data_IF_832587943304
#
_entry.id   IF_832587943304
#
_cell.length_a   1.000
_cell.length_b   1.000
_cell.length_c   1.000
_cell.angle_alpha   90.00
_cell.angle_beta   90.00
_cell.angle_gamma   90.00
#
_symmetry.space_group_name_H-M   'P 1'
#
loop_
_entity.id
_entity.type
_entity.pdbx_description
1 polymer ?
#
# COMPACT_ATOMS: atom_id res chain seq x y z
N UNK A 1 -117.70 11.08 -67.90
CA UNK A 1 -118.35 12.43 -67.70
C UNK A 1 -117.28 13.53 -66.94
N UNK A 2 -116.37 13.97 -67.93
CA UNK A 2 -116.59 15.44 -67.61
C UNK A 2 -116.24 16.27 -66.57
N UNK A 3 -115.49 17.02 -65.68
CA UNK A 3 -114.25 17.86 -66.92
C UNK A 3 -113.29 18.15 -66.29
N UNK A 4 -112.37 19.22 -67.07
CA UNK A 4 -111.04 19.58 -66.36
C UNK A 4 -111.54 20.76 -65.61
N UNK A 5 -110.61 21.71 -64.43
CA UNK A 5 -109.98 22.66 -64.35
C UNK A 5 -108.24 22.52 -64.54
N UNK A 6 -107.62 23.00 -65.26
CA UNK A 6 -106.09 22.94 -64.77
C UNK A 6 -106.60 25.16 -64.36
N UNK A 7 -105.04 25.19 -63.39
CA UNK A 7 -105.22 26.93 -63.27
C UNK A 7 -104.54 26.82 -61.76
N UNK A 8 -103.74 27.53 -60.91
CA UNK A 8 -103.09 28.83 -61.18
C UNK A 8 -101.90 28.80 -60.48
N UNK A 9 -100.78 28.64 -61.12
CA UNK A 9 -99.08 29.05 -60.04
C UNK A 9 -99.25 30.60 -59.89
N UNK A 10 -99.32 31.20 -58.50
CA UNK A 10 -99.35 32.19 -58.27
C UNK A 10 -98.11 33.38 -58.14
N UNK A 11 -97.99 34.33 -58.26
CA UNK A 11 -96.73 34.73 -58.38
C UNK A 11 -96.32 35.42 -57.14
N UNK A 12 -94.97 34.31 -56.62
CA UNK A 12 -94.66 35.26 -55.17
C UNK A 12 -94.71 36.89 -55.02
N UNK A 13 -95.15 37.65 -53.85
CA UNK A 13 -94.54 39.00 -53.84
C UNK A 13 -93.30 39.41 -53.55
N UNK A 14 -92.86 39.99 -53.97
CA UNK A 14 -91.05 40.36 -53.78
C UNK A 14 -90.80 40.81 -52.10
N UNK A 15 -92.13 40.72 -51.43
CA UNK A 15 -91.43 41.19 -49.93
C UNK A 15 -91.14 39.69 -49.14
N UNK A 16 -92.04 38.60 -49.68
CA UNK A 16 -91.72 37.46 -49.10
C UNK A 16 -90.23 37.22 -49.49
N UNK A 17 -89.74 37.07 -50.85
CA UNK A 17 -88.32 36.47 -51.38
C UNK A 17 -87.51 37.83 -50.14
N UNK A 18 -87.89 39.01 -50.02
CA UNK A 18 -87.09 39.76 -49.25
C UNK A 18 -86.47 39.03 -47.99
N UNK A 19 -87.75 38.54 -47.24
CA UNK A 19 -87.49 37.72 -45.84
C UNK A 19 -86.82 36.56 -45.90
N UNK A 20 -86.98 36.14 -47.00
CA UNK A 20 -86.14 34.26 -47.23
C UNK A 20 -84.88 35.21 -47.57
N UNK A 21 -84.54 36.03 -48.24
CA UNK A 21 -83.20 36.63 -48.13
C UNK A 21 -82.54 36.80 -46.73
N UNK A 22 -83.39 37.30 -45.79
CA UNK A 22 -82.69 38.13 -44.82
C UNK A 22 -82.19 36.69 -43.76
N UNK A 23 -83.74 35.66 -44.00
CA UNK A 23 -83.42 34.30 -43.47
C UNK A 23 -81.82 33.90 -43.44
N UNK A 24 -81.80 33.55 -44.78
CA UNK A 24 -80.80 32.97 -45.51
C UNK A 24 -79.83 33.71 -45.39
N UNK A 25 -79.37 34.97 -44.83
CA UNK A 25 -78.34 35.72 -44.81
C UNK A 25 -77.93 35.23 -43.45
N UNK A 26 -78.89 35.55 -42.36
CA UNK A 26 -78.48 35.13 -40.82
C UNK A 26 -78.42 33.82 -40.67
N UNK A 27 -79.48 32.52 -41.22
CA UNK A 27 -78.66 31.43 -40.97
C UNK A 27 -77.09 31.01 -41.34
N UNK A 28 -76.58 31.71 -42.56
CA UNK A 28 -75.44 31.69 -43.31
C UNK A 28 -74.34 32.55 -42.37
N UNK A 29 -74.86 32.95 -41.85
CA UNK A 29 -73.63 33.66 -40.56
C UNK A 29 -73.63 33.34 -39.39
N UNK A 30 -74.97 32.61 -38.81
CA UNK A 30 -74.88 31.69 -37.85
C UNK A 30 -73.77 30.43 -37.85
N UNK A 31 -74.40 30.11 -39.43
CA UNK A 31 -73.02 28.80 -39.56
C UNK A 31 -72.19 28.84 -39.50
N UNK A 32 -71.51 30.12 -40.20
CA UNK A 32 -69.83 30.50 -40.25
C UNK A 32 -69.82 30.71 -38.77
N UNK A 33 -70.16 31.13 -38.01
CA UNK A 33 -69.79 31.43 -36.41
C UNK A 33 -69.87 30.22 -35.61
N UNK A 34 -70.83 29.00 -36.23
CA UNK A 34 -70.64 27.89 -35.62
C UNK A 34 -69.16 26.75 -35.88
N UNK A 35 -69.04 27.10 -37.36
CA UNK A 35 -68.06 26.61 -38.07
C UNK A 35 -66.91 27.11 -37.64
N UNK A 36 -66.65 28.57 -37.57
CA UNK A 36 -65.63 29.08 -36.77
C UNK A 36 -64.90 28.78 -35.46
N UNK A 37 -66.63 28.60 -34.78
CA UNK A 37 -66.33 28.79 -33.02
C UNK A 37 -65.61 27.14 -32.52
N UNK A 38 -65.78 26.26 -33.57
CA UNK A 38 -66.05 24.84 -33.58
C UNK A 38 -64.00 24.30 -34.16
N UNK A 39 -64.00 25.59 -35.48
CA UNK A 39 -62.02 24.63 -35.72
C UNK A 39 -61.62 25.88 -34.40
N UNK A 40 -61.86 27.02 -33.93
CA UNK A 40 -61.26 27.92 -33.19
C UNK A 40 -60.86 26.81 -31.83
N UNK A 41 -62.42 26.05 -30.94
CA UNK A 41 -61.87 25.00 -29.82
C UNK A 41 -61.11 24.11 -30.65
N UNK A 42 -61.33 23.44 -31.61
CA UNK A 42 -60.35 22.29 -31.82
C UNK A 42 -58.56 22.82 -32.36
N UNK A 43 -58.05 23.85 -32.76
CA UNK A 43 -56.78 24.53 -33.09
C UNK A 43 -56.50 24.76 -31.31
N UNK A 44 -57.26 25.02 -30.38
CA UNK A 44 -56.85 25.46 -29.21
C UNK A 44 -56.58 24.09 -28.49
N UNK A 45 -57.54 23.07 -28.53
CA UNK A 45 -57.48 21.51 -28.06
C UNK A 45 -56.15 20.94 -28.56
N UNK A 46 -55.73 21.01 -29.77
CA UNK A 46 -54.50 20.87 -30.56
C UNK A 46 -53.07 21.30 -30.24
N UNK A 47 -53.37 22.43 -29.51
CA UNK A 47 -52.33 23.32 -28.93
C UNK A 47 -51.95 23.01 -27.30
N UNK A 48 -52.97 22.48 -27.00
CA UNK A 48 -52.90 22.01 -25.66
C UNK A 48 -52.69 20.43 -25.25
N UNK A 49 -53.14 19.66 -26.27
CA UNK A 49 -52.26 18.19 -26.68
C UNK A 49 -50.80 18.19 -27.11
N UNK A 50 -50.75 18.87 -27.79
CA UNK A 50 -49.11 19.24 -28.70
C UNK A 50 -48.40 19.78 -27.05
N UNK A 51 -48.44 20.56 -26.56
CA UNK A 51 -47.95 21.04 -25.41
C UNK A 51 -48.02 19.91 -24.19
N UNK A 52 -49.07 19.49 -23.94
CA UNK A 52 -48.78 18.11 -22.78
C UNK A 52 -48.25 16.96 -23.76
N UNK A 53 -47.96 16.35 -24.92
CA UNK A 53 -47.38 15.40 -25.42
C UNK A 53 -45.80 16.19 -25.59
N UNK A 54 -45.64 17.26 -25.35
CA UNK A 54 -43.76 17.83 -25.29
C UNK A 54 -43.73 17.68 -24.19
N UNK A 55 -44.35 18.36 -22.86
CA UNK A 55 -44.22 18.33 -21.44
C UNK A 55 -43.54 16.90 -21.59
N UNK A 56 -44.55 15.61 -21.62
CA UNK A 56 -44.69 14.37 -21.44
C UNK A 56 -43.39 13.79 -22.10
N UNK A 57 -43.09 13.91 -23.43
CA UNK A 57 -41.39 13.60 -23.86
C UNK A 57 -40.50 14.02 -23.66
N UNK A 58 -40.54 15.54 -22.99
CA UNK A 58 -39.54 16.22 -22.04
C UNK A 58 -39.44 15.39 -20.76
N UNK A 59 -40.07 15.08 -19.82
CA UNK A 59 -40.10 14.54 -18.89
C UNK A 59 -39.66 13.21 -18.85
N UNK A 60 -39.86 12.19 -19.83
CA UNK A 60 -39.64 11.30 -20.29
C UNK A 60 -38.17 10.93 -20.41
N UNK A 61 -37.54 11.80 -21.46
CA UNK A 61 -36.15 12.32 -21.98
C UNK A 61 -35.28 12.96 -20.55
N UNK A 62 -36.00 13.93 -19.81
CA UNK A 62 -35.31 13.91 -18.43
C UNK A 62 -35.18 12.86 -17.40
N UNK A 63 -35.93 12.19 -17.50
CA UNK A 63 -36.46 10.82 -16.83
C UNK A 63 -35.64 9.81 -16.66
N UNK A 64 -35.61 9.60 -17.77
CA UNK A 64 -34.22 8.78 -18.76
C UNK A 64 -32.67 9.03 -18.64
N UNK A 65 -33.00 10.10 -18.77
CA UNK A 65 -31.25 10.98 -18.42
C UNK A 65 -30.95 11.09 -16.91
N UNK A 66 -31.50 10.81 -16.11
CA UNK A 66 -31.33 10.89 -14.85
C UNK A 66 -31.19 9.07 -14.39
N UNK A 67 -31.70 8.37 -14.78
CA UNK A 67 -31.75 7.31 -14.64
C UNK A 67 -30.64 6.57 -15.22
N UNK A 68 -30.16 6.80 -16.27
CA UNK A 68 -28.53 6.45 -16.98
C UNK A 68 -27.38 7.12 -16.46
N UNK A 69 -27.50 8.42 -15.50
CA UNK A 69 -26.61 9.09 -14.96
C UNK A 69 -26.68 8.29 -14.15
N UNK A 70 -27.89 8.03 -13.17
CA UNK A 70 -27.99 7.03 -11.80
C UNK A 70 -27.25 5.95 -12.49
N UNK A 71 -27.49 5.11 -13.02
CA UNK A 71 -27.11 3.79 -13.26
C UNK A 71 -25.52 3.72 -13.49
N UNK A 72 -25.07 4.89 -14.06
CA UNK A 72 -23.70 5.08 -14.32
C UNK A 72 -23.08 4.90 -13.13
N UNK A 73 -23.03 6.22 -12.27
CA UNK A 73 -22.85 6.32 -10.84
C UNK A 73 -22.87 5.21 -10.32
N UNK A 74 -23.78 4.05 -10.30
CA UNK A 74 -23.78 3.01 -9.58
C UNK A 74 -22.79 2.18 -10.13
N UNK A 75 -22.42 1.83 -11.29
CA UNK A 75 -21.40 1.09 -11.89
C UNK A 75 -20.28 1.69 -11.34
N UNK A 76 -19.45 2.89 -11.35
CA UNK A 76 -18.59 3.98 -11.49
C UNK A 76 -18.28 3.13 -9.73
N UNK A 77 -19.26 3.11 -8.51
CA UNK A 77 -19.37 3.20 -7.81
C UNK A 77 -18.82 1.56 -7.23
N UNK A 78 -19.50 0.78 -7.82
CA UNK A 78 -19.54 -0.77 -7.67
C UNK A 78 -17.89 -1.09 -7.84
N UNK A 79 -17.67 -0.27 -9.18
CA UNK A 79 -16.15 -0.98 -10.08
C UNK A 79 -15.02 0.03 -8.17
N UNK A 80 -15.28 0.87 -8.10
CA UNK A 80 -14.40 1.21 -7.43
C UNK A 80 -14.53 0.49 -6.04
N UNK A 81 -15.46 0.34 -5.43
CA UNK A 81 -15.33 -0.52 -3.99
C UNK A 81 -14.64 -1.96 -4.51
N UNK A 82 -14.76 -2.53 -6.41
CA UNK A 82 -14.41 -3.71 -5.86
C UNK A 82 -12.99 -3.35 -5.98
N UNK A 83 -12.63 -2.30 -6.69
CA UNK A 83 -10.70 -1.80 -6.84
C UNK A 83 -10.43 -2.27 -5.17
N UNK A 84 -10.81 -1.05 -4.37
CA UNK A 84 -10.58 -0.95 -2.96
C UNK A 84 -10.51 -2.22 -1.93
N UNK A 85 -11.46 -3.01 -2.63
CA UNK A 85 -11.60 -4.72 -2.06
C UNK A 85 -10.32 -5.65 -2.46
N UNK A 86 -9.76 -5.38 -3.75
CA UNK A 86 -9.10 -6.14 -4.46
C UNK A 86 -7.31 -5.52 -3.54
N UNK A 87 -7.41 -4.03 -3.49
CA UNK A 87 -6.23 -3.49 -3.12
C UNK A 87 -6.54 -3.97 -0.97
N UNK A 88 -7.48 -3.49 -0.64
CA UNK A 88 -7.38 -4.71 0.67
C UNK A 88 -6.70 -5.41 1.31
N UNK A 89 -7.03 -6.64 -0.19
CA UNK A 89 -6.79 -7.93 0.11
C UNK A 89 -5.48 -8.43 -0.33
N UNK A 90 -4.64 -7.55 -0.87
CA UNK A 90 -3.45 -7.44 -1.43
C UNK A 90 -3.00 -6.77 -0.08
N UNK A 91 -2.94 -6.02 0.50
CA UNK A 91 -2.45 -5.29 1.76
C UNK A 91 -2.49 -6.27 2.82
N UNK A 92 -3.76 -6.91 3.13
CA UNK A 92 -3.54 -7.91 3.94
C UNK A 92 -2.50 -8.91 4.04
N UNK A 93 -2.48 -9.32 2.75
CA UNK A 93 -1.61 -9.99 2.05
C UNK A 93 0.08 -9.94 2.54
N UNK A 94 -0.16 -8.67 1.65
CA UNK A 94 1.31 -8.22 2.11
C UNK A 94 2.14 -8.02 3.64
N UNK A 95 0.67 -7.69 4.69
CA UNK A 95 1.03 -7.52 6.11
C UNK A 95 0.96 -8.69 6.02
N UNK A 96 0.73 -10.31 6.19
CA UNK A 96 0.96 -11.01 6.91
C UNK A 96 1.90 -11.72 6.21
N UNK A 97 2.69 -11.37 5.27
CA UNK A 97 3.99 -11.76 4.49
C UNK A 97 5.12 -11.36 5.71
N UNK A 98 4.65 -9.82 5.43
CA UNK A 98 6.00 -8.89 6.67
C UNK A 98 6.01 -9.30 7.67
N UNK A 99 4.80 -9.78 8.48
CA UNK A 99 4.65 -10.67 10.26
C UNK A 99 5.37 -11.58 9.90
N UNK A 100 5.06 -13.02 9.01
CA UNK A 100 5.77 -13.85 9.12
C UNK A 100 7.61 -13.99 8.82
N UNK A 101 7.75 -13.00 8.12
CA UNK A 101 9.20 -12.98 8.16
C UNK A 101 9.85 -11.88 9.12
N UNK A 102 9.02 -11.11 9.86
CA UNK A 102 9.45 -10.93 11.78
C UNK A 102 9.80 -11.86 12.29
N UNK A 103 8.24 -12.67 12.40
CA UNK A 103 8.56 -13.87 13.03
C UNK A 103 9.74 -14.78 13.39
N UNK A 104 9.58 -14.82 11.85
CA UNK A 104 10.99 -16.05 11.22
C UNK A 104 12.54 -15.55 11.97
N UNK A 105 12.77 -13.99 11.57
CA UNK A 105 13.45 -12.87 11.80
C UNK A 105 13.72 -13.57 13.31
N UNK A 106 13.02 -12.84 14.06
CA UNK A 106 12.91 -12.93 15.69
C UNK A 106 13.07 -14.12 16.35
N UNK A 107 12.90 -15.49 15.57
CA UNK A 107 13.31 -17.03 16.13
C UNK A 107 14.87 -17.27 15.92
N UNK A 108 14.84 -16.86 14.66
CA UNK A 108 16.57 -16.75 14.33
C UNK A 108 17.40 -16.27 15.21
N UNK A 109 17.59 -14.14 15.12
CA UNK A 109 18.20 -13.51 16.32
C UNK A 109 18.09 -14.27 17.63
N UNK A 110 16.24 -14.62 18.09
CA UNK A 110 16.25 -15.50 19.82
C UNK A 110 17.98 -17.04 19.67
N UNK A 111 17.65 -17.81 18.41
CA UNK A 111 18.36 -18.72 18.81
C UNK A 111 19.98 -18.37 18.79
N UNK A 112 20.06 -17.01 17.66
CA UNK A 112 21.53 -16.72 17.64
C UNK A 112 21.96 -15.99 19.46
N UNK A 113 21.50 -15.44 19.47
CA UNK A 113 21.22 -15.01 21.14
C UNK A 113 21.54 -16.28 21.93
N UNK A 114 20.45 -17.13 21.75
CA UNK A 114 21.33 -18.28 22.55
C UNK A 114 22.08 -18.70 22.69
N UNK A 115 22.52 -18.85 21.14
CA UNK A 115 24.08 -19.69 21.10
C UNK A 115 25.57 -18.67 21.41
N UNK A 116 25.12 -17.51 21.60
CA UNK A 116 26.34 -16.67 22.17
C UNK A 116 25.99 -16.82 23.36
N UNK A 117 25.12 -16.53 24.31
CA UNK A 117 25.24 -16.71 25.67
C UNK A 117 25.73 -18.09 26.24
N UNK A 118 25.01 -19.24 25.27
CA UNK A 118 26.07 -20.53 26.03
C UNK A 118 27.43 -20.54 25.78
N UNK A 119 27.99 -19.63 24.18
CA UNK A 119 29.36 -19.91 23.99
C UNK A 119 30.10 -19.00 24.80
N UNK A 120 29.48 -17.78 25.35
CA UNK A 120 30.09 -16.89 26.73
C UNK A 120 30.21 -17.72 27.74
N UNK A 121 28.78 -18.48 28.39
CA UNK A 121 29.18 -19.28 29.54
C UNK A 121 30.58 -20.30 29.63
N UNK A 122 30.46 -21.06 28.18
CA UNK A 122 31.52 -21.80 28.23
C UNK A 122 33.08 -21.68 28.37
N UNK A 123 33.10 -20.20 27.78
CA UNK A 123 34.33 -19.49 28.30
C UNK A 123 34.85 -18.89 29.34
N UNK A 124 33.74 -18.28 29.74
CA UNK A 124 33.92 -17.46 30.90
C UNK A 124 33.42 -18.82 32.66
N UNK A 125 33.19 -19.41 31.99
CA UNK A 125 33.41 -20.75 33.50
C UNK A 125 35.00 -21.61 32.85
N UNK A 126 35.46 -21.78 31.66
CA UNK A 126 36.59 -21.95 31.37
C UNK A 126 38.12 -21.98 32.44
N UNK A 127 38.70 -23.10 33.11
CA UNK A 127 39.80 -23.03 34.30
C UNK A 127 40.88 -21.66 33.39
N UNK A 128 40.83 -21.79 32.46
CA UNK A 128 41.54 -20.79 31.94
C UNK A 128 41.32 -19.44 32.04
N UNK A 129 39.78 -18.84 31.51
CA UNK A 129 39.38 -17.63 31.73
C UNK A 129 39.75 -17.16 33.41
N UNK A 130 39.23 -17.96 34.56
CA UNK A 130 39.37 -17.80 35.91
C UNK A 130 41.13 -17.52 35.68
N UNK A 131 41.94 -18.03 35.40
CA UNK A 131 42.86 -18.47 35.15
C UNK A 131 43.44 -16.90 35.05
N UNK A 132 43.34 -16.37 33.67
CA UNK A 132 43.43 -15.02 33.03
C UNK A 132 42.75 -14.20 34.06
N UNK A 133 41.83 -14.19 34.51
CA UNK A 133 41.23 -12.91 35.62
C UNK A 133 42.35 -13.12 37.10
N UNK A 134 42.94 -13.77 37.38
CA UNK A 134 43.59 -14.19 38.18
C UNK A 134 45.28 -13.70 37.97
N UNK A 135 45.74 -13.75 36.67
CA UNK A 135 46.18 -12.61 36.42
C UNK A 135 46.42 -11.50 35.97
N UNK A 136 45.16 -11.29 35.77
CA UNK A 136 44.66 -9.26 35.79
C UNK A 136 44.75 -8.72 36.71
N UNK A 137 44.53 -9.80 38.15
CA UNK A 137 44.12 -9.08 39.19
C UNK A 137 45.60 -9.13 39.95
N UNK A 138 46.62 -10.09 39.48
CA UNK A 138 48.14 -9.90 39.92
C UNK A 138 48.98 -8.49 39.18
N UNK A 139 48.46 -8.47 37.75
CA UNK A 139 48.40 -7.50 36.71
C UNK A 139 50.01 -8.04 36.12
N UNK A 140 50.01 -9.29 35.77
CA UNK A 140 50.78 -10.51 35.36
C UNK A 140 50.02 -10.67 33.64
N UNK A 141 51.00 -10.78 32.58
CA UNK A 141 50.99 -11.40 31.45
C UNK A 141 50.19 -12.32 31.44
N UNK A 142 49.70 -13.18 30.19
CA UNK A 142 49.82 -14.75 29.84
C UNK A 142 50.75 -14.95 29.41
N UNK A 143 50.87 -16.60 29.29
CA UNK A 143 51.91 -16.54 28.91
C UNK A 143 51.71 -18.08 27.88
N UNK A 144 52.55 -18.90 27.27
CA UNK A 144 52.17 -19.79 26.13
C UNK A 144 51.30 -20.84 26.07
N UNK A 145 50.96 -21.65 27.31
CA UNK A 145 50.30 -22.39 27.92
C UNK A 145 48.89 -22.03 27.68
N UNK A 146 48.01 -20.27 28.60
CA UNK A 146 47.39 -19.99 29.09
C UNK A 146 46.86 -19.70 27.24
N UNK A 147 47.53 -19.11 26.96
CA UNK A 147 47.26 -18.60 25.14
C UNK A 147 46.48 -20.21 24.54
N UNK A 148 47.41 -20.96 24.78
CA UNK A 148 47.03 -22.24 23.71
C UNK A 148 45.54 -23.01 24.73
N UNK A 149 45.48 -23.05 25.91
CA UNK A 149 44.32 -23.28 26.29
C UNK A 149 43.22 -22.28 25.96
N UNK A 150 43.37 -21.25 26.17
CA UNK A 150 42.35 -20.02 25.18
C UNK A 150 41.74 -20.49 23.94
N UNK A 151 43.03 -20.83 23.25
CA UNK A 151 42.72 -21.05 21.48
C UNK A 151 41.76 -22.33 21.55
N UNK A 152 42.24 -23.33 22.20
CA UNK A 152 41.05 -24.31 22.37
C UNK A 152 39.80 -24.45 22.77
N UNK A 153 39.54 -23.93 23.73
CA UNK A 153 38.36 -23.22 24.79
C UNK A 153 37.49 -22.37 23.53
N UNK A 154 38.12 -21.31 23.08
CA UNK A 154 37.37 -20.65 21.95
C UNK A 154 36.99 -21.26 20.38
N UNK A 155 37.85 -22.08 20.04
CA UNK A 155 37.64 -22.80 19.12
C UNK A 155 36.30 -24.47 19.50
N UNK A 156 36.71 -24.11 20.46
CA UNK A 156 35.40 -25.87 21.10
C UNK A 156 33.95 -25.12 20.46
N UNK A 157 34.45 -23.86 21.02
CA UNK A 157 32.94 -22.89 20.79
C UNK A 157 32.31 -22.30 19.70
N UNK A 158 33.45 -21.54 19.21
CA UNK A 158 33.34 -20.91 17.66
C UNK A 158 34.34 -21.96 16.74
N UNK A 159 33.61 -22.62 15.89
CA UNK A 159 34.82 -23.93 15.57
C UNK A 159 35.35 -22.90 13.84
N UNK A 160 36.23 -23.25 13.80
CA UNK A 160 36.80 -22.68 12.40
C UNK A 160 37.60 -21.10 13.20
N UNK A 161 37.13 -20.63 13.97
CA UNK A 161 38.02 -19.25 14.07
C UNK A 161 39.16 -18.91 14.31
N UNK A 162 39.99 -20.10 14.66
CA UNK A 162 41.72 -20.01 14.02
C UNK A 162 41.68 -19.84 12.78
N UNK A 163 41.32 -20.88 11.91
CA UNK A 163 41.55 -20.96 10.56
C UNK A 163 40.78 -19.72 9.49
N UNK A 164 39.73 -19.22 9.97
CA UNK A 164 39.05 -18.28 9.07
C UNK A 164 40.03 -17.21 9.45
N UNK A 165 40.74 -16.70 10.52
CA UNK A 165 41.83 -15.63 10.85
C UNK A 165 42.71 -15.68 10.50
N UNK A 166 43.38 -16.91 10.33
CA UNK A 166 44.42 -17.16 9.40
C UNK A 166 44.74 -17.19 7.81
N UNK A 167 43.18 -17.13 6.91
CA UNK A 167 42.89 -17.43 6.43
C UNK A 167 42.34 -15.68 5.55
N UNK A 168 42.21 -15.19 6.43
CA UNK A 168 42.58 -13.48 6.00
C UNK A 168 44.34 -13.31 6.30
N UNK A 169 44.75 -12.69 7.44
CA UNK A 169 45.78 -12.31 7.13
C UNK A 169 46.83 -13.71 8.09
N UNK A 170 47.79 -13.99 7.42
CA UNK A 170 49.37 -14.77 8.60
C UNK A 170 49.46 -13.34 9.75
N UNK A 171 48.80 -13.99 10.83
CA UNK A 171 48.90 -12.85 12.47
C UNK A 171 50.53 -13.84 12.49
N UNK A 172 51.04 -12.48 13.84
CA UNK A 172 52.33 -12.93 14.71
C UNK A 172 51.61 -13.58 15.51
N UNK A 173 52.00 -14.27 16.67
CA UNK A 173 51.48 -15.00 17.86
C UNK A 173 51.30 -13.91 18.71
N UNK A 174 51.58 -12.29 19.15
CA UNK A 174 50.81 -11.75 19.36
C UNK A 174 49.82 -11.31 18.35
N UNK A 175 49.61 -10.64 17.52
CA UNK A 175 48.11 -10.42 16.92
C UNK A 175 47.11 -11.45 16.88
N UNK A 176 47.63 -12.54 16.89
CA UNK A 176 46.66 -13.87 17.97
C UNK A 176 46.35 -13.45 18.81
N UNK A 177 47.01 -13.61 20.01
CA UNK A 177 46.47 -13.53 21.17
C UNK A 177 45.55 -12.67 21.79
N UNK A 178 45.94 -11.07 21.05
CA UNK A 178 45.15 -9.99 20.59
C UNK A 178 43.86 -10.38 20.57
N UNK A 179 43.60 -11.13 19.32
CA UNK A 179 42.28 -11.76 18.70
C UNK A 179 41.59 -13.09 19.26
N UNK A 180 42.14 -13.55 20.36
CA UNK A 180 41.70 -14.90 21.24
C UNK A 180 41.24 -13.61 22.53
N UNK A 181 41.65 -12.39 22.77
CA UNK A 181 41.06 -11.96 23.96
C UNK A 181 40.28 -10.87 23.45
N UNK A 182 40.14 -10.93 22.51
CA UNK A 182 38.93 -9.53 22.18
C UNK A 182 37.82 -10.78 21.90
N UNK A 183 38.20 -11.90 21.26
CA UNK A 183 36.72 -13.14 21.22
C UNK A 183 36.37 -13.68 22.77
N UNK A 184 37.35 -13.64 23.52
CA UNK A 184 36.83 -13.52 25.04
C UNK A 184 36.03 -12.63 25.89
N UNK A 185 36.33 -11.60 24.79
CA UNK A 185 35.23 -10.21 26.04
C UNK A 185 36.26 -9.74 26.43
N UNK A 186 37.42 -9.98 26.76
CA UNK A 186 38.74 -9.13 27.46
C UNK A 186 38.31 -7.24 27.36
N UNK A 187 38.40 -6.70 27.91
CA UNK A 187 38.48 -5.29 27.83
C UNK A 187 39.81 -4.46 27.30
N UNK A 188 39.80 -3.81 26.42
CA UNK A 188 41.17 -3.69 25.93
C UNK A 188 42.27 -2.73 26.90
N UNK A 189 42.31 -2.50 28.30
CA UNK A 189 42.72 -2.45 29.34
C UNK A 189 44.04 -4.04 29.55
N UNK A 190 42.55 -4.53 29.74
CA UNK A 190 42.82 -6.05 30.21
C UNK A 190 44.09 -7.00 29.41
N UNK A 191 43.73 -6.43 28.05
CA UNK A 191 43.72 -7.11 26.73
C UNK A 191 45.49 -6.86 27.02
N UNK A 192 46.06 -5.06 27.21
CA UNK A 192 46.95 -4.37 27.27
C UNK A 192 48.08 -5.31 28.57
N UNK A 193 47.57 -5.57 29.81
CA UNK A 193 47.90 -6.51 30.96
C UNK A 193 48.56 -7.79 30.16
N UNK A 194 47.44 -8.75 29.87
CA UNK A 194 47.76 -10.02 29.40
C UNK A 194 48.53 -10.24 28.59
N UNK A 195 49.15 -8.96 27.73
CA UNK A 195 49.30 -8.85 26.55
C UNK A 195 51.41 -8.75 26.28
N UNK A 196 51.40 -7.88 28.03
CA UNK A 196 52.64 -6.92 28.67
C UNK A 196 53.29 -6.02 27.24
N UNK A 197 52.35 -5.06 27.19
CA UNK A 197 52.05 -4.11 25.74
C UNK A 197 50.85 -2.94 26.38
N UNK A 198 51.21 -1.78 26.32
CA UNK A 198 50.83 -0.11 26.35
C UNK A 198 49.35 -0.29 25.85
N UNK A 199 48.19 -0.13 26.18
CA UNK A 199 47.32 0.59 25.71
C UNK A 199 46.91 0.57 24.17
N UNK A 200 48.59 1.74 24.18
CA UNK A 200 48.36 2.51 22.95
C UNK A 200 48.99 1.36 21.27
N UNK A 201 50.01 0.49 22.18
CA UNK A 201 50.44 -0.57 21.38
C UNK A 201 49.27 -1.14 21.38
N UNK A 202 47.94 -1.68 21.55
CA UNK A 202 47.05 -2.55 22.02
C UNK A 202 46.51 -2.04 20.71
N UNK A 203 46.11 -0.80 20.57
CA UNK A 203 45.23 0.27 19.71
C UNK A 203 45.74 0.32 18.45
N UNK A 204 47.20 0.44 18.30
CA UNK A 204 47.69 0.40 17.07
C UNK A 204 47.77 -0.85 16.31
N UNK A 205 47.61 -1.97 17.01
CA UNK A 205 47.95 -3.32 16.79
C UNK A 205 46.75 -3.85 16.21
N UNK A 206 45.43 -3.96 16.60
CA UNK A 206 43.84 -3.88 16.41
C UNK A 206 43.87 -2.87 15.43
N UNK A 207 43.82 -1.47 15.31
CA UNK A 207 43.93 -0.44 13.33
C UNK A 207 45.02 -1.27 12.46
N UNK A 208 45.87 -1.50 12.93
CA UNK A 208 46.98 -2.21 11.87
C UNK A 208 46.20 -3.70 11.45
N UNK A 209 45.76 -4.06 11.77
CA UNK A 209 44.74 -5.39 11.57
C UNK A 209 43.84 -5.56 10.71
N UNK A 210 43.08 -4.54 11.07
CA UNK A 210 41.73 -4.20 9.95
C UNK A 210 42.66 -3.84 8.70
N UNK A 211 43.47 -2.97 9.06
CA UNK A 211 44.00 -2.45 7.91
C UNK A 211 44.87 -3.35 6.77
N UNK A 212 45.36 -4.23 7.48
CA UNK A 212 46.28 -5.82 6.56
C UNK A 212 44.79 -6.23 6.01
N UNK A 213 43.82 -6.39 6.45
CA UNK A 213 42.84 -7.67 6.02
C UNK A 213 41.49 -6.65 5.18
N UNK A 214 41.26 -5.65 5.47
CA UNK A 214 40.58 -4.84 4.73
C UNK A 214 41.03 -4.06 3.53
N UNK A 215 42.62 -3.52 3.49
CA UNK A 215 43.13 -2.61 2.74
C UNK A 215 42.40 -1.09 2.84
N UNK A 216 41.73 -0.76 4.01
CA UNK A 216 41.41 0.74 4.37
C UNK A 216 41.80 0.75 5.28
N UNK A 217 41.77 1.82 5.55
CA UNK A 217 41.50 3.35 6.97
C UNK A 217 40.70 2.31 7.75
N UNK A 218 40.39 1.81 8.93
CA UNK A 218 39.76 1.98 10.57
C UNK A 218 39.95 1.99 11.47
N UNK A 219 39.00 2.05 12.31
CA UNK A 219 38.90 2.16 13.59
C UNK A 219 39.39 0.85 14.61
N UNK A 220 40.08 0.76 15.72
CA UNK A 220 40.09 -0.11 16.54
C UNK A 220 38.58 -0.97 16.87
N UNK A 221 37.83 -0.30 16.78
CA UNK A 221 36.32 -0.75 17.26
C UNK A 221 35.78 -1.72 16.08
N UNK A 222 36.14 -1.33 14.88
CA UNK A 222 35.57 -1.78 13.60
C UNK A 222 36.48 -3.49 13.46
N UNK A 223 37.40 -3.18 13.91
CA UNK A 223 38.71 -4.80 14.03
C UNK A 223 37.66 -5.23 15.56
N UNK A 224 37.71 -5.06 16.46
CA UNK A 224 36.98 -5.91 17.65
C UNK A 224 35.65 -6.39 17.27
N UNK A 225 34.63 -5.64 16.63
CA UNK A 225 33.19 -6.11 15.81
C UNK A 225 33.31 -7.52 14.59
N UNK A 226 34.42 -6.94 13.73
CA UNK A 226 35.14 -7.56 13.38
C UNK A 226 35.16 -9.55 13.70
N UNK A 227 36.25 -9.03 14.60
CA UNK A 227 36.86 -10.69 15.51
C UNK A 227 35.31 -11.55 16.26
N UNK A 228 34.44 -10.68 16.54
CA UNK A 228 33.84 -10.75 17.75
C UNK A 228 32.51 -11.01 16.64
N UNK A 229 32.54 -11.49 15.51
CA UNK A 229 30.99 -11.77 14.32
C UNK A 229 31.92 -13.09 13.49
N UNK A 230 32.85 -13.06 13.71
CA UNK A 230 33.74 -14.37 13.22
C UNK A 230 33.92 -15.63 13.99
#
# INVERSE_FOLDING_TARGET
MTCHNILLFAPFTTREWFLMGIFLVTYATLLVVAVQNSRRKMQILKERLDKARQMQADQQATNQQSLEAGHKRVAELQELIRKLDDENDMLRLELEEKEARLDYNNKVAAIEKEKRTRADHIIFSSPVYIRLQDLLDRGESMGNEEQSQLDKVINSVYTGFTSQLFSLYRMTSQEYAVCLLIKARFAPKDIATLTAHSKESVASTRSRLFHKVFQRKGSTKEWDDFVLSI
#
